data_IF_753705088949
#
_entry.id   IF_753705088949
#
_cell.length_a   1.000
_cell.length_b   1.000
_cell.length_c   1.000
_cell.angle_alpha   90.00
_cell.angle_beta   90.00
_cell.angle_gamma   90.00
#
_symmetry.space_group_name_H-M   'P 1'
#
loop_
_entity.id
_entity.type
_entity.pdbx_description
1 polymer ?
#
# COMPACT_ATOMS: atom_id res chain seq x y z
N UNK A 1 -17.33 -17.84 13.35
CA UNK A 1 -17.97 -17.68 12.33
C UNK A 1 -17.11 -17.94 11.54
N UNK A 2 -16.02 -17.25 11.19
CA UNK A 2 -14.55 -17.60 9.90
C UNK A 2 -14.66 -18.61 9.95
N UNK A 3 -14.06 -19.63 11.21
CA UNK A 3 -13.18 -20.91 11.33
C UNK A 3 -14.35 -21.82 10.94
N UNK A 4 -15.71 -21.58 11.54
CA UNK A 4 -16.89 -22.83 11.12
C UNK A 4 -16.93 -22.83 9.26
N UNK A 5 -16.59 -21.68 8.59
CA UNK A 5 -16.90 -21.59 7.11
C UNK A 5 -15.70 -22.16 6.67
N UNK A 6 -14.39 -21.88 7.19
CA UNK A 6 -12.64 -22.94 6.82
C UNK A 6 -12.99 -24.57 7.08
N UNK A 7 -13.54 -24.98 8.20
CA UNK A 7 -13.71 -26.24 8.37
C UNK A 7 -15.18 -26.99 7.00
N UNK A 8 -15.86 -25.69 7.03
CA UNK A 8 -16.40 -26.43 6.25
C UNK A 8 -16.56 -26.38 4.79
N UNK A 9 -15.43 -25.85 4.17
CA UNK A 9 -15.15 -25.55 3.11
C UNK A 9 -13.68 -26.48 3.12
N UNK A 10 -13.44 -26.96 4.12
CA UNK A 10 -12.12 -27.62 3.86
C UNK A 10 -10.57 -27.40 3.25
N UNK A 11 -10.31 -25.98 3.59
CA UNK A 11 -9.18 -25.37 3.09
C UNK A 11 -8.91 -24.06 3.55
N UNK A 12 -7.29 -23.81 4.52
CA UNK A 12 -7.26 -22.78 5.25
C UNK A 12 -6.35 -21.34 4.17
N UNK A 13 -6.28 -21.96 3.06
CA UNK A 13 -6.19 -21.07 2.01
C UNK A 13 -7.11 -20.07 1.58
N UNK A 14 -7.37 -18.88 2.03
CA UNK A 14 -8.14 -18.08 1.67
C UNK A 14 -7.99 -17.05 0.67
N UNK A 15 -9.01 -16.79 -0.47
CA UNK A 15 -8.82 -15.55 -1.19
C UNK A 15 -9.32 -14.40 -0.52
N UNK A 16 -10.18 -14.56 -0.09
CA UNK A 16 -11.23 -13.28 0.76
C UNK A 16 -11.89 -14.05 1.72
N UNK A 17 -11.98 -12.65 3.01
CA UNK A 17 -13.30 -12.84 3.81
C UNK A 17 -14.05 -11.27 3.92
N UNK A 18 -15.26 -11.86 4.08
CA UNK A 18 -15.88 -10.65 4.55
C UNK A 18 -16.77 -10.64 5.74
N UNK A 19 -16.72 -9.98 6.52
CA UNK A 19 -17.85 -9.43 7.10
C UNK A 19 -18.31 -8.81 7.39
N UNK A 20 -19.88 -8.62 7.98
CA UNK A 20 -20.88 -7.87 8.15
C UNK A 20 -21.57 -7.93 9.00
N UNK A 21 -22.68 -7.33 9.67
CA UNK A 21 -23.39 -7.24 10.73
C UNK A 21 -24.28 -8.41 10.72
N UNK A 22 -24.83 -9.12 9.59
CA UNK A 22 -25.85 -9.79 9.19
C UNK A 22 -25.08 -11.29 8.63
N UNK A 23 -24.29 -11.50 8.38
CA UNK A 23 -23.47 -12.24 7.22
C UNK A 23 -21.84 -12.54 7.42
N UNK A 24 -21.40 -13.30 7.13
CA UNK A 24 -19.97 -14.07 6.53
C UNK A 24 -19.42 -14.64 5.88
N UNK A 25 -18.91 -14.46 4.58
CA UNK A 25 -18.51 -14.47 3.41
C UNK A 25 -16.75 -14.69 3.22
N UNK A 26 -16.74 -16.28 2.79
CA UNK A 26 -15.14 -16.38 2.40
C UNK A 26 -14.97 -16.88 1.00
N UNK A 27 -13.92 -16.38 0.44
CA UNK A 27 -13.39 -17.63 -0.76
C UNK A 27 -12.88 -17.90 -0.29
N UNK A 28 -12.18 -19.44 -0.66
CA UNK A 28 -11.08 -20.69 -0.61
C UNK A 28 -10.57 -20.89 -1.92
N UNK A 29 -9.43 -21.00 -2.05
CA UNK A 29 -8.51 -22.00 -2.82
C UNK A 29 -8.33 -23.44 -2.42
N UNK A 30 -8.75 -24.54 -2.76
CA UNK A 30 -8.68 -26.03 -2.31
C UNK A 30 -8.17 -26.47 -3.86
N UNK A 31 -7.11 -27.19 -4.17
CA UNK A 31 -6.66 -28.55 -5.11
C UNK A 31 -6.83 -27.78 -6.27
N UNK A 32 -6.78 -26.52 -6.32
CA UNK A 32 -6.16 -25.34 -7.59
C UNK A 32 -7.90 -24.70 -7.86
N UNK A 33 -8.91 -25.06 -7.16
CA UNK A 33 -10.15 -24.62 -7.51
C UNK A 33 -10.79 -23.69 -6.11
N UNK A 34 -11.51 -22.45 -6.74
CA UNK A 34 -12.20 -21.31 -6.16
C UNK A 34 -12.99 -21.70 -5.95
N UNK A 35 -13.86 -21.77 -4.75
CA UNK A 35 -14.87 -21.51 -4.19
C UNK A 35 -15.40 -20.42 -2.96
N UNK A 36 -16.82 -19.98 -2.87
CA UNK A 36 -17.10 -19.08 -2.25
C UNK A 36 -18.33 -19.84 -1.01
N UNK A 37 -18.37 -19.79 0.04
CA UNK A 37 -18.70 -19.87 1.22
C UNK A 37 -19.65 -18.89 2.08
N UNK A 38 -20.82 -19.05 2.51
CA UNK A 38 -21.18 -18.10 3.24
C UNK A 38 -21.88 -18.82 4.54
N UNK A 39 -21.92 -18.17 5.73
CA UNK A 39 -22.88 -18.06 6.87
C UNK A 39 -23.82 -16.52 6.43
N UNK A 40 -25.44 -17.53 6.45
CA UNK A 40 -26.45 -16.33 6.82
C UNK A 40 -27.72 -16.58 7.10
N UNK A 41 -28.37 -16.06 7.97
CA UNK A 41 -29.34 -16.71 8.79
C UNK A 41 -29.43 -17.99 9.20
N UNK A 42 -27.98 -18.14 10.06
CA UNK A 42 -27.69 -19.11 10.69
C UNK A 42 -27.73 -20.41 9.86
N UNK A 43 -27.44 -20.75 9.17
CA UNK A 43 -27.14 -21.99 7.91
C UNK A 43 -25.66 -21.61 6.74
N UNK A 44 -24.60 -22.68 6.94
CA UNK A 44 -23.57 -22.45 6.02
C UNK A 44 -23.89 -23.19 4.74
N UNK A 45 -23.52 -22.78 3.95
CA UNK A 45 -23.10 -23.19 2.77
C UNK A 45 -22.70 -22.69 1.37
N UNK A 46 -22.23 -23.46 0.14
CA UNK A 46 -21.43 -23.21 -0.31
C UNK A 46 -22.17 -22.45 -1.22
N UNK A 47 -21.92 -20.91 -1.75
CA UNK A 47 -22.88 -19.80 -2.63
C UNK A 47 -21.89 -19.67 -4.05
N UNK A 48 -22.64 -19.67 -4.90
CA UNK A 48 -22.48 -18.91 -6.11
C UNK A 48 -21.80 -17.93 -5.76
N UNK A 49 -20.05 -17.30 -5.91
CA UNK A 49 -19.58 -16.26 -6.20
C UNK A 49 -18.99 -16.24 -7.57
N UNK A 50 -18.56 -14.73 -7.45
CA UNK A 50 -17.88 -14.57 -8.45
C UNK A 50 -16.69 -14.52 -8.40
N UNK A 51 -15.89 -15.40 -8.97
CA UNK A 51 -14.53 -16.12 -8.56
C UNK A 51 -14.02 -15.28 -9.73
N UNK A 52 -13.95 -14.33 -9.99
CA UNK A 52 -12.46 -13.35 -11.00
C UNK A 52 -10.94 -13.78 -9.97
N UNK A 53 -10.94 -14.53 -9.20
CA UNK A 53 -9.49 -14.45 -7.74
C UNK A 53 -8.77 -15.56 -8.05
N UNK A 54 -8.36 -16.02 -9.09
CA UNK A 54 -7.75 -17.03 -9.74
C UNK A 54 -6.23 -16.81 -9.68
N UNK A 55 -6.10 -15.60 -9.62
CA UNK A 55 -4.32 -15.15 -9.44
C UNK A 55 -4.27 -14.33 -8.47
N UNK A 56 -5.26 -14.32 -7.12
CA UNK A 56 -4.56 -13.72 -6.06
C UNK A 56 -3.98 -13.98 -5.09
N UNK A 57 -3.33 -13.77 -4.35
CA UNK A 57 -2.55 -14.26 -3.59
C UNK A 57 -3.30 -15.15 -1.91
N UNK A 58 -3.22 -16.14 -1.58
CA UNK A 58 -3.69 -16.41 -0.55
C UNK A 58 -3.19 -16.35 1.00
N UNK A 59 -4.50 -16.27 1.90
CA UNK A 59 -3.71 -16.02 2.96
C UNK A 59 -4.44 -16.83 4.43
N UNK A 60 -3.89 -17.40 5.17
CA UNK A 60 -4.33 -17.94 6.51
C UNK A 60 -4.65 -16.63 7.48
N UNK A 61 -6.27 -16.68 8.04
CA UNK A 61 -7.02 -16.25 8.75
C UNK A 61 -6.35 -15.60 10.21
N UNK A 62 -5.34 -16.83 10.44
CA UNK A 62 -4.76 -16.50 11.99
C UNK A 62 -3.70 -15.18 12.02
N UNK A 63 -3.40 -14.79 10.39
CA UNK A 63 -2.68 -13.50 10.09
C UNK A 63 -3.36 -12.36 10.78
N UNK A 64 -4.41 -12.19 11.21
CA UNK A 64 -5.34 -11.26 11.03
C UNK A 64 -6.39 -11.20 12.25
N UNK A 65 -6.31 -10.03 13.01
CA UNK A 65 -6.60 -10.07 14.62
C UNK A 65 -8.14 -9.69 13.76
N UNK A 66 -9.50 -10.62 14.18
CA UNK A 66 -10.49 -10.31 14.11
C UNK A 66 -10.98 -10.74 14.78
N UNK A 67 -10.81 -10.88 16.24
CA UNK A 67 -11.56 -11.37 17.14
C UNK A 67 -12.65 -10.15 17.91
N UNK A 68 -12.38 -9.26 17.54
CA UNK A 68 -12.96 -7.66 17.87
C UNK A 68 -14.10 -7.20 16.84
N UNK A 69 -14.27 -7.85 15.63
CA UNK A 69 -15.23 -6.91 14.25
C UNK A 69 -16.07 -5.41 15.00
N UNK A 70 -16.45 -5.67 15.68
CA UNK A 70 -17.24 -4.49 16.71
C UNK A 70 -16.39 -3.64 16.98
N UNK A 71 -15.28 -3.48 17.90
CA UNK A 71 -14.28 -2.54 17.92
C UNK A 71 -13.56 -2.22 16.20
N UNK A 72 -13.51 -2.94 15.04
CA UNK A 72 -13.24 -2.42 13.94
C UNK A 72 -14.02 -1.32 13.73
N UNK A 73 -15.61 -2.14 13.56
CA UNK A 73 -16.58 -0.90 12.71
C UNK A 73 -16.33 -0.01 13.53
N UNK A 74 -16.31 0.11 14.95
CA UNK A 74 -16.56 1.14 15.63
C UNK A 74 -15.68 2.43 15.51
N UNK A 75 -14.32 1.96 15.67
CA UNK A 75 -13.56 2.70 14.72
C UNK A 75 -13.38 3.05 13.46
N UNK A 76 -13.69 2.22 12.18
CA UNK A 76 -13.50 3.33 11.20
C UNK A 76 -15.25 3.85 11.39
N UNK A 77 -16.19 4.13 12.14
CA UNK A 77 -17.08 4.70 12.02
C UNK A 77 -16.46 5.90 12.50
N UNK A 78 -15.89 6.08 13.44
CA UNK A 78 -14.97 7.60 14.29
C UNK A 78 -14.38 7.99 13.23
N UNK A 79 -13.41 7.21 12.15
CA UNK A 79 -12.45 7.94 11.41
C UNK A 79 -13.11 8.48 9.80
N UNK A 80 -14.07 7.52 9.25
CA UNK A 80 -15.30 7.78 8.11
C UNK A 80 -15.81 8.79 8.36
N UNK A 81 -17.03 8.59 9.67
CA UNK A 81 -18.06 9.43 9.95
C UNK A 81 -19.20 8.50 9.50
N UNK A 82 -19.18 7.40 9.16
CA UNK A 82 -19.96 6.16 8.72
C UNK A 82 -20.17 5.40 9.37
N UNK A 83 -21.44 4.52 9.63
CA UNK A 83 -21.60 3.24 9.79
C UNK A 83 -22.61 2.94 9.33
N UNK A 84 -23.23 3.22 8.04
CA UNK A 84 -24.14 2.48 7.30
C UNK A 84 -23.42 1.37 6.27
N UNK A 85 -23.90 0.10 5.85
CA UNK A 85 -22.95 -0.89 5.83
C UNK A 85 -21.94 -0.90 5.48
N UNK A 86 -21.48 -1.65 6.71
CA UNK A 86 -20.14 -1.52 7.27
C UNK A 86 -19.71 -3.23 6.51
N UNK A 87 -18.85 -3.47 6.07
CA UNK A 87 -18.08 -4.54 6.53
C UNK A 87 -17.00 -4.83 5.81
N UNK A 88 -16.40 -5.50 6.99
CA UNK A 88 -14.90 -5.84 7.39
C UNK A 88 -14.37 -6.80 5.57
N UNK A 89 -13.60 -6.69 4.86
CA UNK A 89 -13.03 -7.43 3.99
C UNK A 89 -11.22 -7.51 4.69
N UNK A 90 -11.22 -8.40 3.97
CA UNK A 90 -9.55 -9.07 3.97
C UNK A 90 -9.28 -9.61 2.54
N UNK A 91 -8.46 -9.15 1.85
CA UNK A 91 -8.57 -9.69 0.52
C UNK A 91 -7.13 -8.67 0.02
N UNK A 92 -6.77 -9.68 -1.21
CA UNK A 92 -5.76 -9.47 -2.20
C UNK A 92 -5.82 -7.98 -2.64
N UNK A 93 -4.82 -6.60 -2.37
CA UNK A 93 -5.28 -5.46 -2.83
C UNK A 93 -4.11 -5.41 -3.93
N UNK A 94 -4.12 -5.93 -5.30
CA UNK A 94 -3.37 -5.90 -6.38
C UNK A 94 -1.66 -6.60 -5.56
N UNK A 95 -1.03 -7.51 -6.51
CA UNK A 95 0.35 -8.70 -6.22
C UNK A 95 0.60 -9.04 -5.28
N UNK A 96 -0.29 -9.59 -4.38
CA UNK A 96 -0.21 -10.37 -3.19
C UNK A 96 0.17 -9.81 -1.69
N UNK A 97 -0.12 -8.33 -1.58
CA UNK A 97 -0.42 -7.37 -0.38
C UNK A 97 -1.61 -7.86 0.41
N UNK A 98 -2.04 -8.80 0.91
CA UNK A 98 -3.42 -9.30 1.53
C UNK A 98 -3.79 -8.17 2.64
N UNK A 99 -4.82 -7.23 2.08
CA UNK A 99 -4.77 -5.86 3.26
C UNK A 99 -6.22 -5.90 4.17
N UNK A 100 -6.53 -5.86 4.88
CA UNK A 100 -7.55 -5.66 6.16
C UNK A 100 -8.21 -4.02 6.41
N UNK A 101 -9.31 -4.30 5.91
CA UNK A 101 -10.00 -2.81 5.44
C UNK A 101 -11.58 -3.26 6.10
N UNK A 102 -12.09 -2.24 6.51
CA UNK A 102 -13.86 -1.60 6.59
C UNK A 102 -14.03 -0.90 5.82
N UNK A 103 -15.21 -1.02 4.87
CA UNK A 103 -15.53 -0.71 3.79
C UNK A 103 -17.01 -0.14 4.25
N UNK A 104 -17.92 1.20 4.05
CA UNK A 104 -18.66 1.56 4.38
C UNK A 104 -19.37 2.56 3.04
N UNK A 105 -20.60 3.13 3.45
CA UNK A 105 -21.68 3.49 2.44
C UNK A 105 -21.52 4.73 2.45
N UNK A 106 -20.52 5.67 1.85
CA UNK A 106 -20.48 5.58 0.52
C UNK A 106 -18.89 5.08 0.03
N UNK A 107 -18.39 4.07 -0.66
CA UNK A 107 -17.04 2.92 -0.39
C UNK A 107 -15.88 4.50 -0.71
N UNK A 108 -15.86 5.24 -1.18
CA UNK A 108 -14.97 6.17 -0.82
C UNK A 108 -14.54 6.56 0.61
N UNK A 109 -15.56 5.86 1.65
CA UNK A 109 -15.01 5.93 3.22
C UNK A 109 -13.90 4.87 3.68
N UNK A 110 -13.25 3.80 2.54
CA UNK A 110 -12.81 2.38 2.90
C UNK A 110 -11.42 3.21 3.93
N UNK A 111 -11.73 2.27 5.33
CA UNK A 111 -10.53 2.30 6.45
C UNK A 111 -9.79 1.42 6.12
N UNK A 112 -8.40 1.11 6.20
CA UNK A 112 -7.59 0.30 6.27
C UNK A 112 -6.79 0.56 8.36
N UNK A 113 -7.14 -1.23 7.95
CA UNK A 113 -6.10 -1.45 9.45
C UNK A 113 -4.90 -2.35 8.79
N UNK A 114 -3.93 -2.47 10.30
CA UNK A 114 -2.51 -3.62 10.05
C UNK A 114 -3.38 -4.67 10.33
N UNK A 115 -2.75 -5.97 10.35
CA UNK A 115 -2.87 -6.88 10.84
C UNK A 115 -3.51 -7.49 11.95
N UNK A 116 -2.55 -6.72 12.47
CA UNK A 116 -2.74 -6.71 14.28
C UNK A 116 -4.38 -6.49 14.97
N UNK A 117 -5.02 -5.13 13.78
CA UNK A 117 -6.19 -4.54 14.19
C UNK A 117 -6.17 -3.54 14.78
N UNK A 118 -5.15 -2.87 14.59
CA UNK A 118 -4.64 -1.16 14.75
C UNK A 118 -4.99 -0.93 13.55
N UNK A 119 -5.80 0.43 13.52
CA UNK A 119 -5.79 1.47 12.16
C UNK A 119 -4.64 1.31 11.60
N UNK A 120 -4.30 1.66 10.31
CA UNK A 120 -3.57 2.05 9.10
C UNK A 120 -2.94 3.44 10.07
N UNK A 121 -1.73 3.68 10.25
CA UNK A 121 -1.43 5.21 10.26
C UNK A 121 -1.89 6.14 9.17
N UNK A 122 -2.19 7.07 8.88
CA UNK A 122 -2.09 7.65 8.02
C UNK A 122 -0.70 8.77 8.15
N UNK A 123 -0.20 8.98 7.00
CA UNK A 123 1.30 9.09 6.62
C UNK A 123 0.99 10.89 6.33
N UNK A 124 1.89 11.76 7.04
CA UNK A 124 2.05 12.91 6.76
C UNK A 124 3.68 12.90 5.52
N UNK A 125 3.23 13.37 4.49
CA UNK A 125 4.54 13.53 3.41
C UNK A 125 5.35 14.85 3.89
N UNK A 126 4.69 15.45 4.31
CA UNK A 126 5.30 17.24 4.35
C UNK A 126 5.82 16.79 5.76
N UNK A 127 6.52 15.61 6.38
CA UNK A 127 7.35 15.27 7.96
C UNK A 127 8.22 13.88 7.18
N UNK A 128 9.58 14.30 7.97
CA UNK A 128 10.25 13.02 7.97
C UNK A 128 10.03 12.53 8.46
N UNK A 129 9.04 11.64 9.59
CA UNK A 129 8.96 10.19 9.89
C UNK A 129 7.60 10.22 8.36
N UNK A 130 6.83 10.59 8.19
CA UNK A 130 6.19 9.87 7.24
C UNK A 130 6.84 9.56 6.02
N UNK A 131 7.92 10.54 5.08
CA UNK A 131 8.70 10.06 4.43
C UNK A 131 9.47 8.54 4.88
N UNK A 132 9.69 8.62 5.64
CA UNK A 132 10.82 6.93 6.51
C UNK A 132 9.95 6.54 6.52
N UNK A 133 8.68 6.25 7.12
CA UNK A 133 7.45 5.39 7.43
C UNK A 133 7.42 4.85 5.49
N UNK A 134 6.87 5.51 4.86
CA UNK A 134 6.28 5.48 3.28
C UNK A 134 7.34 4.66 2.86
N UNK A 135 8.95 5.46 2.76
CA UNK A 135 10.24 4.80 2.29
C UNK A 135 10.46 3.31 2.87
N UNK A 136 10.05 2.75 4.17
CA UNK A 136 10.42 1.21 4.46
C UNK A 136 9.24 0.76 4.36
N UNK A 137 8.11 1.23 4.01
CA UNK A 137 6.43 0.46 3.71
C UNK A 137 6.68 -0.15 1.98
N UNK A 138 6.99 1.01 1.15
CA UNK A 138 7.37 0.65 -0.25
C UNK A 138 8.18 -0.44 -0.82
N UNK A 139 9.43 0.17 0.00
CA UNK A 139 10.46 -0.84 -0.31
C UNK A 139 10.86 -2.23 0.22
N UNK A 140 9.58 -2.27 1.38
CA UNK A 140 10.28 -3.42 1.76
C UNK A 140 11.33 -4.17 2.43
N UNK A 141 11.39 -5.14 1.59
CA UNK A 141 12.54 -5.96 1.20
C UNK A 141 13.70 -5.95 0.61
N UNK A 142 13.39 -4.79 -0.47
CA UNK A 142 13.70 -4.98 -1.66
C UNK A 142 15.38 -3.50 -1.00
N UNK A 143 16.33 -3.65 -1.80
CA UNK A 143 17.91 -2.90 -1.46
C UNK A 143 17.87 -2.57 -2.94
N UNK A 144 17.47 -3.11 -3.80
CA UNK A 144 17.64 -2.44 -5.60
C UNK A 144 16.41 -1.88 -5.90
N UNK A 145 16.55 -0.73 -6.47
CA UNK A 145 15.73 -0.32 -7.48
C UNK A 145 16.04 0.55 -8.22
N UNK A 146 15.20 0.50 -9.50
CA UNK A 146 15.46 1.77 -11.07
C UNK A 146 15.17 3.08 -10.44
N UNK A 147 13.92 3.23 -9.42
CA UNK A 147 13.35 4.61 -9.22
C UNK A 147 12.97 4.34 -7.82
N UNK A 148 13.03 5.56 -7.12
CA UNK A 148 12.45 6.10 -5.64
C UNK A 148 11.89 7.71 -6.33
N UNK A 149 9.81 7.55 -6.05
CA UNK A 149 9.26 9.04 -5.84
C UNK A 149 8.73 9.63 -4.75
N UNK A 150 9.39 10.30 -4.18
CA UNK A 150 8.68 11.17 -3.31
C UNK A 150 7.58 11.97 -3.11
N UNK A 151 6.32 12.35 -3.04
CA UNK A 151 5.61 13.44 -2.82
C UNK A 151 4.66 13.81 -1.89
N UNK A 152 4.38 15.07 -1.89
CA UNK A 152 3.17 15.64 -0.88
C UNK A 152 2.08 14.44 -0.79
N UNK A 153 1.44 14.99 -1.99
CA UNK A 153 -0.19 14.11 -2.42
C UNK A 153 0.04 12.80 -2.92
N UNK A 154 0.89 11.94 -3.22
CA UNK A 154 0.80 10.92 -3.38
C UNK A 154 1.86 10.11 -2.39
N UNK A 155 2.38 10.10 -2.05
CA UNK A 155 3.53 9.37 -1.23
C UNK A 155 4.58 8.87 -2.13
N UNK A 156 4.76 7.53 -1.43
CA UNK A 156 6.15 7.39 -2.03
C UNK A 156 5.86 5.89 -2.84
N UNK A 157 6.44 5.85 -4.35
CA UNK A 157 6.39 5.17 -5.28
C UNK A 157 8.00 4.79 -5.61
N UNK A 158 7.90 2.88 -5.86
CA UNK A 158 9.57 2.27 -5.68
C UNK A 158 9.08 1.84 -7.33
N UNK A 159 10.13 1.84 -8.31
CA UNK A 159 10.25 1.07 -9.36
C UNK A 159 11.51 -0.17 -8.94
N UNK A 160 11.20 -0.81 -9.25
CA UNK A 160 12.50 -2.20 -9.07
C UNK A 160 11.59 -3.43 -9.88
N UNK A 161 12.98 -4.50 -10.20
CA UNK A 161 12.73 -5.94 -11.10
C UNK A 161 11.82 -6.78 -10.33
N UNK A 162 10.90 -7.28 -11.27
CA UNK A 162 10.17 -7.89 -10.87
C UNK A 162 10.71 -9.83 -11.17
N UNK A 163 11.82 -9.97 -11.60
CA UNK A 163 12.55 -11.15 -12.42
C UNK A 163 13.04 -10.62 -13.94
N UNK A 164 12.57 -11.72 -14.55
CA UNK A 164 12.87 -11.85 -16.26
C UNK A 164 11.71 -10.57 -17.20
N UNK A 165 12.14 -9.51 -17.21
CA UNK A 165 10.92 -9.13 -18.43
C UNK A 165 9.94 -8.52 -17.97
N UNK A 166 9.35 -8.47 -16.59
CA UNK A 166 8.80 -7.68 -15.41
C UNK A 166 9.47 -6.61 -14.75
N UNK A 167 8.42 -5.24 -14.55
CA UNK A 167 8.94 -4.35 -13.42
C UNK A 167 7.34 -4.62 -12.25
N UNK A 168 7.94 -4.16 -10.99
CA UNK A 168 7.25 -3.93 -10.24
C UNK A 168 6.86 -2.78 -9.65
N UNK A 169 5.79 -2.10 -9.48
CA UNK A 169 5.32 -1.07 -9.02
C UNK A 169 4.89 -0.97 -7.62
N UNK A 170 5.78 -0.52 -6.60
CA UNK A 170 4.82 -0.30 -5.54
C UNK A 170 4.79 1.02 -4.76
N UNK A 171 3.49 1.39 -4.44
CA UNK A 171 3.46 2.59 -4.19
C UNK A 171 2.58 3.12 -2.12
N UNK A 172 3.09 3.63 -2.32
CA UNK A 172 2.53 3.85 -0.46
C UNK A 172 1.92 5.10 -0.04
N UNK A 173 0.82 5.20 -0.37
CA UNK A 173 -0.05 6.82 -0.43
C UNK A 173 -0.02 6.84 1.31
N UNK A 174 -1.13 8.15 1.48
CA UNK A 174 -1.15 8.91 2.75
C UNK A 174 -2.10 8.01 3.45
N UNK A 175 -3.07 7.52 3.19
CA UNK A 175 -4.24 6.78 3.90
C UNK A 175 -4.40 5.32 3.23
N UNK A 176 -3.45 4.36 2.43
CA UNK A 176 -3.99 3.86 2.03
C UNK A 176 -2.56 2.70 2.07
N UNK A 177 -2.67 1.76 2.17
CA UNK A 177 -1.58 0.35 2.56
C UNK A 177 -1.19 0.46 1.10
N UNK A 178 0.77 -0.23 1.13
CA UNK A 178 1.27 -0.58 0.19
C UNK A 178 0.32 -1.19 -0.87
N UNK A 179 0.24 -0.72 -2.22
CA UNK A 179 -0.13 -1.62 -3.43
C UNK A 179 1.17 -1.80 -4.09
N UNK A 180 1.10 -3.09 -4.70
CA UNK A 180 2.14 -4.07 -5.85
C UNK A 180 1.59 -3.85 -7.15
N UNK A 181 2.01 -3.47 -8.01
CA UNK A 181 1.51 -3.80 -9.53
C UNK A 181 2.68 -3.92 -10.51
N UNK A 182 2.47 -5.70 -10.71
CA UNK A 182 3.35 -6.24 -12.14
C UNK A 182 3.69 -5.51 -12.93
N UNK A 183 4.16 -5.35 -14.15
CA UNK A 183 3.82 -4.80 -15.94
C UNK A 183 4.37 -5.66 -16.38
N UNK A 184 4.74 -5.97 -17.62
CA UNK A 184 5.68 -6.49 -18.67
C UNK A 184 6.65 -5.26 -18.77
N UNK A 185 7.76 -5.40 -19.11
CA UNK A 185 9.13 -4.74 -19.62
C UNK A 185 10.07 -5.17 -18.51
N UNK A 186 11.28 -4.31 -18.98
CA UNK A 186 12.41 -3.78 -18.91
C UNK A 186 12.54 -2.12 -18.55
N UNK A 187 13.46 -1.84 -17.66
CA UNK A 187 13.70 -0.65 -17.15
C UNK A 187 14.97 0.05 -17.78
N UNK A 188 14.91 0.59 -18.69
CA UNK A 188 16.24 1.85 -19.54
C UNK A 188 16.54 2.25 -18.20
N UNK A 189 16.32 2.15 -16.65
CA UNK A 189 17.41 3.21 -15.98
C UNK A 189 18.15 2.10 -14.73
N UNK A 190 19.36 1.85 -15.13
CA UNK A 190 20.33 1.57 -14.10
C UNK A 190 19.83 1.32 -12.41
N UNK A 191 19.94 0.06 -12.31
CA UNK A 191 19.55 -0.35 -10.63
C UNK A 191 20.67 1.09 -10.05
N UNK A 192 20.01 0.96 -8.33
CA UNK A 192 20.79 1.47 -7.77
C UNK A 192 20.77 0.87 -6.15
N UNK A 193 21.43 1.10 -4.91
CA UNK A 193 20.81 0.82 -4.02
C UNK A 193 20.05 2.11 -2.81
N UNK A 194 19.09 1.11 -2.94
CA UNK A 194 18.03 2.15 -1.96
C UNK A 194 18.46 2.35 -0.80
N UNK A 195 19.15 1.76 -0.28
CA UNK A 195 19.82 1.86 1.48
C UNK A 195 20.24 3.51 1.64
N UNK A 196 21.00 4.30 0.43
CA UNK A 196 21.58 4.99 0.45
C UNK A 196 20.83 6.44 0.25
N UNK A 197 19.07 6.02 0.39
CA UNK A 197 18.23 6.88 0.23
C UNK A 197 17.89 7.49 2.02
N UNK A 198 18.03 8.70 2.50
CA UNK A 198 17.49 9.12 3.31
C UNK A 198 16.63 10.37 3.53
N UNK A 199 15.39 9.73 4.02
CA UNK A 199 14.21 10.56 4.35
C UNK A 199 14.18 12.29 4.92
N UNK A 200 15.44 11.87 5.96
CA UNK A 200 16.03 13.30 6.22
C UNK A 200 16.29 14.43 5.09
N UNK A 201 17.40 13.80 4.35
CA UNK A 201 18.08 14.35 3.12
C UNK A 201 16.97 14.45 2.44
N UNK A 202 16.23 14.40 2.28
CA UNK A 202 14.65 14.61 0.89
C UNK A 202 13.92 15.52 1.58
N UNK A 203 13.16 15.56 2.82
CA UNK A 203 12.73 16.50 3.33
C UNK A 203 13.89 18.00 4.03
N UNK A 204 15.40 17.99 4.12
CA UNK A 204 15.89 18.77 4.24
C UNK A 204 16.07 19.74 3.12
N UNK A 205 15.85 19.30 1.84
CA UNK A 205 16.38 19.86 0.16
C UNK A 205 14.96 20.29 0.15
N UNK A 206 13.67 19.70 0.27
CA UNK A 206 12.90 20.80 -0.44
C UNK A 206 12.63 21.14 0.67
N UNK A 207 12.48 21.77 2.48
CA UNK A 207 12.51 22.96 3.00
C UNK A 207 13.42 23.82 2.69
N UNK A 208 14.24 23.56 2.52
CA UNK A 208 15.28 24.90 2.15
C UNK A 208 15.13 25.82 0.81
N UNK A 209 14.29 24.63 0.20
CA UNK A 209 13.95 26.06 -1.35
C UNK A 209 12.57 26.58 -0.82
N UNK A 210 11.58 25.80 0.02
CA UNK A 210 10.54 26.69 0.57
C UNK A 210 11.01 27.95 1.53
N UNK A 211 12.27 27.49 3.00
CA UNK A 211 12.41 28.95 3.66
C UNK A 211 13.61 29.96 3.39
N UNK A 212 14.15 29.05 2.06
CA UNK A 212 14.90 30.27 0.95
C UNK A 212 13.87 30.91 0.30
N UNK A 213 12.39 31.18 0.75
CA UNK A 213 11.75 31.97 -0.24
C UNK A 213 11.83 31.42 -1.78
N UNK A 214 12.33 30.53 -2.37
CA UNK A 214 12.70 30.41 -3.41
C UNK A 214 11.40 29.35 -4.26
N UNK A 215 10.62 28.83 -2.76
CA UNK A 215 9.49 28.54 -3.14
C UNK A 215 8.01 29.00 -1.83
N UNK A 216 6.99 29.28 -2.24
CA UNK A 216 5.46 28.98 -1.24
C UNK A 216 5.70 27.72 -0.36
N UNK A 217 5.40 28.30 0.86
CA UNK A 217 6.08 27.37 2.23
C UNK A 217 4.56 25.79 1.81
N UNK A 218 3.62 26.35 1.35
CA UNK A 218 2.54 25.18 1.15
C UNK A 218 2.58 24.71 -0.64
N UNK A 219 4.06 24.82 -1.19
CA UNK A 219 3.88 24.67 -2.32
C UNK A 219 4.10 22.84 -2.51
N UNK A 220 3.21 22.22 -3.59
CA UNK A 220 3.01 21.17 -4.20
C UNK A 220 5.10 20.71 -4.25
N UNK A 221 5.39 19.38 -3.61
CA UNK A 221 6.84 19.27 -4.35
C UNK A 221 6.59 17.40 -4.72
N UNK A 222 7.98 17.15 -5.39
CA UNK A 222 8.00 15.82 -5.77
C UNK A 222 9.30 15.62 -5.81
N UNK A 223 10.24 14.56 -5.30
CA UNK A 223 11.46 14.41 -5.45
C UNK A 223 11.01 12.52 -6.31
N UNK A 224 12.30 12.87 -7.34
CA UNK A 224 12.59 11.44 -8.27
C UNK A 224 13.36 11.59 -7.92
N UNK A 225 14.21 9.74 -7.47
CA UNK A 225 15.88 9.59 -7.46
C UNK A 225 15.88 7.97 -8.21
N UNK A 226 16.55 8.16 -9.09
CA UNK A 226 17.41 7.48 -10.63
C UNK A 226 18.32 8.04 -10.63
N UNK A 227 19.42 7.12 -11.86
CA UNK A 227 20.40 7.30 -12.48
C UNK A 227 19.93 7.53 -13.93
N UNK A 228 19.20 8.29 -14.28
CA UNK A 228 18.86 8.51 -15.91
C UNK A 228 20.00 9.42 -16.53
N UNK A 229 21.10 10.08 -15.59
CA UNK A 229 22.40 10.61 -16.22
C UNK A 229 23.55 9.97 -16.34
N UNK A 230 23.24 7.96 -16.25
CA UNK A 230 23.96 7.36 -16.22
C UNK A 230 25.19 7.20 -15.55
N UNK A 231 25.32 7.77 -14.50
CA UNK A 231 27.02 8.27 -14.24
C UNK A 231 27.52 7.62 -13.15
N UNK A 232 27.10 6.32 -12.82
CA UNK A 232 26.76 5.15 -11.83
C UNK A 232 26.61 5.86 -10.68
N UNK A 233 25.64 6.68 -10.02
CA UNK A 233 25.31 7.00 -9.10
C UNK A 233 23.89 8.24 -9.01
N UNK A 234 22.89 7.71 -8.20
CA UNK A 234 21.47 8.34 -8.61
C UNK A 234 21.55 9.62 -7.87
N UNK A 235 20.85 10.08 -8.86
CA UNK A 235 20.63 12.09 -8.19
C UNK A 235 19.20 11.88 -7.98
N UNK A 236 18.76 12.76 -6.77
CA UNK A 236 17.16 13.81 -6.67
C UNK A 236 17.08 14.64 -7.46
N UNK A 237 15.94 14.69 -8.07
CA UNK A 237 15.65 15.77 -8.99
C UNK A 237 14.12 16.26 -8.17
N UNK A 238 14.60 17.28 -7.73
CA UNK A 238 13.48 18.05 -6.51
C UNK A 238 12.90 19.31 -7.23
N UNK A 239 11.43 19.23 -7.44
CA UNK A 239 10.33 19.92 -7.48
C UNK A 239 9.71 20.63 -6.45
N UNK A 240 9.44 21.94 -6.57
CA UNK A 240 8.58 22.64 -5.53
C UNK A 240 7.78 24.14 -5.87
N UNK A 241 6.60 23.78 -6.58
CA UNK A 241 6.19 24.36 -7.39
C UNK A 241 7.02 24.60 -8.75
N UNK A 242 7.31 25.87 -8.65
CA UNK A 242 8.06 25.96 -10.38
C UNK A 242 9.82 25.95 -10.17
N UNK A 243 10.04 25.61 -9.24
CA UNK A 243 11.40 25.67 -8.98
C UNK A 243 12.41 24.07 -9.29
N UNK A 244 12.45 23.96 -9.57
CA UNK A 244 13.31 22.78 -10.70
C UNK A 244 15.05 22.70 -9.61
N UNK A 245 15.53 21.70 -8.86
CA UNK A 245 16.97 21.77 -9.15
C UNK A 245 17.36 20.19 -8.98
N UNK A 246 18.29 19.78 -9.34
CA UNK A 246 19.36 18.50 -9.31
C UNK A 246 20.13 18.41 -7.99
N UNK A 247 19.93 17.46 -6.80
CA UNK A 247 21.02 16.98 -6.06
C UNK A 247 21.69 15.86 -6.14
N UNK A 248 23.20 15.51 -4.88
CA UNK A 248 23.40 14.24 -5.29
C UNK A 248 22.40 14.00 -3.88
N UNK A 249 22.41 12.37 -3.66
CA UNK A 249 21.73 11.50 -2.91
C UNK A 249 22.02 12.68 -1.27
N UNK A 250 22.95 13.25 -1.53
CA UNK A 250 23.30 13.61 0.44
C UNK A 250 23.26 15.35 -0.13
N UNK A 251 22.33 15.71 -1.00
CA UNK A 251 21.09 16.90 -0.79
C UNK A 251 22.34 18.01 -1.64
N UNK A 252 23.50 18.10 -2.17
CA UNK A 252 24.09 18.75 -2.56
C UNK A 252 23.40 19.46 -3.59
N UNK A 253 23.32 20.55 -4.37
CA UNK A 253 22.67 20.92 -5.33
C UNK A 253 24.05 20.94 -6.45
N UNK A 254 23.26 20.23 -7.93
CA UNK A 254 24.74 19.89 -8.58
C UNK A 254 24.58 21.13 -9.77
N UNK A 255 22.86 21.50 -9.68
CA UNK A 255 22.55 22.29 -11.45
C UNK A 255 20.46 22.66 -10.66
N UNK A 256 20.47 23.60 -11.44
CA UNK A 256 18.81 24.29 -11.29
C UNK A 256 18.57 24.70 -12.53
#
# INVERSE_FOLDING_TARGET
MVDTLIAAAGSEQLLMAEVTKSSVQIGVLKDGQASTWAYRDGTVGKVIGDLTYVNQATFNIDRFNIDDVGALFATAEAVSGSSKEQALNIVDNAGGDVVMSVATVPETKTVFFNPNGTLLKLLDFDDVDGIRIGLTDALGIRTLVYSITVSASQGVQVVCTGGTDRLVHRSRGLRVPVTTVTIPGNSDLPEFSATKVDAATIWRVVNSLRDGKRAPLDADWKVVIDDRAGHGSPRMYVSVGDVNVTTTLGGTIISE
#
